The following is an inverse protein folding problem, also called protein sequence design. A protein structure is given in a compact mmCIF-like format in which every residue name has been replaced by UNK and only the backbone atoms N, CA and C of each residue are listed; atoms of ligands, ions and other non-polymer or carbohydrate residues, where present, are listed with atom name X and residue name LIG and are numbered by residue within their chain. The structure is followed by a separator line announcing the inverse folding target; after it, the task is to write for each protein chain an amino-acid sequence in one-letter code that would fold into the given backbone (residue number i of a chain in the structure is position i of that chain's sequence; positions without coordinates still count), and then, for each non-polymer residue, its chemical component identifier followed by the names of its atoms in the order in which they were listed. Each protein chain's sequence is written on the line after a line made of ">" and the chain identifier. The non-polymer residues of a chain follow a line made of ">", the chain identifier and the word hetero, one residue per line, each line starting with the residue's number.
data_IF_390794321795
#
_entry.id   IF_390794321795
#
_cell.length_a   1.000
_cell.length_b   1.000
_cell.length_c   1.000
_cell.angle_alpha   90.00
_cell.angle_beta   90.00
_cell.angle_gamma   90.00
#
_symmetry.space_group_name_H-M   'P 1'
#
loop_
_entity.id
_entity.type
_entity.pdbx_description
1 polymer ?
#
# COMPACT_ATOMS: atom_id res chain seq x y z
N UNK A 1 13.39 -17.43 13.23
CA UNK A 1 13.84 -16.09 12.24
C UNK A 1 12.68 -15.02 12.91
N UNK A 2 11.50 -15.02 12.12
CA UNK A 2 10.46 -14.06 12.20
C UNK A 2 9.84 -14.11 13.67
N UNK A 3 9.64 -14.93 14.11
CA UNK A 3 9.31 -14.69 15.97
C UNK A 3 10.39 -13.71 16.58
N UNK A 4 11.45 -14.04 16.42
CA UNK A 4 12.80 -12.94 17.16
C UNK A 4 12.42 -11.71 16.47
N UNK A 5 12.64 -11.30 15.14
CA UNK A 5 12.24 -10.39 14.45
C UNK A 5 11.16 -9.41 14.80
N UNK A 6 9.80 -9.91 15.43
CA UNK A 6 8.76 -9.52 16.12
C UNK A 6 9.18 -9.37 17.80
N UNK A 7 9.88 -10.29 18.50
CA UNK A 7 10.42 -9.30 19.46
C UNK A 7 11.40 -10.83 20.22
N UNK A 8 12.77 -9.54 20.24
CA UNK A 8 13.84 -9.91 20.15
C UNK A 8 14.18 -10.89 21.88
N UNK A 9 13.09 -10.53 22.94
CA UNK A 9 12.66 -11.19 24.31
C UNK A 9 12.15 -12.46 24.09
N UNK A 10 11.74 -12.74 23.30
CA UNK A 10 10.26 -13.82 22.91
C UNK A 10 11.19 -15.05 23.40
N UNK A 11 10.64 -15.60 24.72
CA UNK A 11 11.18 -16.39 25.57
C UNK A 11 10.34 -18.09 24.33
N UNK A 12 11.03 -19.63 24.36
CA UNK A 12 10.86 -20.57 23.50
C UNK A 12 9.52 -21.14 24.07
N UNK A 13 8.11 -20.28 23.88
CA UNK A 13 7.16 -20.88 23.82
C UNK A 13 6.31 -21.27 22.40
N UNK A 14 6.37 -23.20 22.74
CA UNK A 14 5.83 -24.08 21.69
C UNK A 14 4.93 -23.54 21.31
N UNK A 15 4.64 -22.90 20.11
CA UNK A 15 3.05 -23.00 19.35
C UNK A 15 2.73 -24.14 18.25
N UNK A 16 1.67 -24.79 18.53
CA UNK A 16 1.10 -26.16 17.23
C UNK A 16 1.89 -25.07 16.45
N UNK A 17 2.35 -26.23 15.08
CA UNK A 17 2.49 -26.16 13.67
C UNK A 17 1.52 -26.08 13.06
N UNK A 18 1.09 -24.88 12.72
CA UNK A 18 -0.11 -24.69 11.35
C UNK A 18 0.46 -24.08 9.95
N UNK A 19 0.45 -25.03 9.64
CA UNK A 19 0.82 -24.30 8.40
C UNK A 19 0.18 -23.45 7.27
N UNK A 20 0.18 -22.47 6.50
CA UNK A 20 -0.04 -20.96 5.97
C UNK A 20 -1.13 -21.51 5.31
N UNK A 21 -2.17 -20.80 5.10
CA UNK A 21 -3.22 -21.29 4.67
C UNK A 21 -3.08 -19.80 3.30
N UNK A 22 -3.05 -20.23 1.57
CA UNK A 22 -2.81 -19.36 1.07
C UNK A 22 -3.89 -18.26 0.77
N UNK A 23 -3.03 -17.23 0.73
CA UNK A 23 -3.90 -15.78 0.42
C UNK A 23 -5.40 -15.91 -0.36
N UNK A 24 -5.01 -16.51 -1.49
CA UNK A 24 -6.09 -17.32 -2.77
C UNK A 24 -6.95 -17.44 -2.36
N UNK A 25 -6.59 -18.63 -1.03
CA UNK A 25 -7.85 -19.18 -0.44
C UNK A 25 -8.55 -18.45 0.96
N UNK A 26 -8.14 -18.05 1.35
CA UNK A 26 -8.87 -16.85 2.39
C UNK A 26 -9.87 -15.67 1.85
N UNK A 27 -9.43 -15.49 0.77
CA UNK A 27 -10.26 -14.39 0.41
C UNK A 27 -11.02 -15.36 -0.71
N UNK A 28 -12.77 -14.33 -1.41
CA UNK A 28 -13.68 -15.03 -1.92
C UNK A 28 -13.01 -14.91 -3.69
N UNK A 29 -13.30 -16.08 -4.64
CA UNK A 29 -12.97 -15.87 -5.66
C UNK A 29 -12.88 -14.58 -6.59
N UNK A 30 -13.81 -13.54 -6.32
CA UNK A 30 -14.16 -12.65 -6.88
C UNK A 30 -13.32 -11.43 -6.22
N UNK A 31 -12.41 -11.86 -5.45
CA UNK A 31 -11.40 -10.70 -4.94
C UNK A 31 -10.05 -10.70 -5.96
N UNK A 32 -9.90 -9.52 -5.97
CA UNK A 32 -8.32 -9.18 -7.78
C UNK A 32 -7.45 -9.95 -7.05
N UNK A 33 -6.48 -10.62 -8.00
CA UNK A 33 -5.49 -10.07 -7.55
C UNK A 33 -4.15 -9.30 -6.98
N UNK A 34 -4.50 -8.33 -7.46
CA UNK A 34 -3.79 -6.98 -6.64
C UNK A 34 -3.85 -6.73 -5.31
N UNK A 35 -5.66 -6.70 -4.99
CA UNK A 35 -5.72 -6.71 -3.55
C UNK A 35 -5.26 -7.98 -2.73
N UNK A 36 -4.72 -9.50 -3.40
CA UNK A 36 -4.65 -10.03 -2.42
C UNK A 36 -2.73 -10.29 -2.10
N UNK A 37 -2.25 -9.38 -3.67
CA UNK A 37 -1.00 -8.91 -3.56
C UNK A 37 -0.65 -8.22 -2.70
N UNK A 38 -1.34 -7.11 -2.69
CA UNK A 38 -1.21 -5.85 -1.52
C UNK A 38 -1.09 -6.31 0.04
N UNK A 39 -2.52 -7.21 0.23
CA UNK A 39 -2.59 -7.31 1.37
C UNK A 39 -1.28 -8.31 1.88
N UNK A 40 -0.84 -9.29 1.00
CA UNK A 40 0.18 -10.15 1.14
C UNK A 40 1.40 -9.48 1.88
N UNK A 41 1.95 -8.34 1.05
CA UNK A 41 3.25 -7.58 1.24
C UNK A 41 3.18 -6.91 2.83
N UNK A 42 1.54 -6.38 3.21
CA UNK A 42 1.55 -5.92 4.32
C UNK A 42 1.49 -6.83 5.36
N UNK A 43 1.09 -7.47 5.72
CA UNK A 43 0.43 -9.21 6.43
C UNK A 43 1.73 -9.95 6.92
N UNK A 44 3.13 -9.39 6.71
CA UNK A 44 4.06 -10.35 7.44
C UNK A 44 4.62 -10.01 8.66
N UNK A 45 5.41 -10.96 8.66
CA UNK A 45 5.30 -11.22 10.23
C UNK A 45 6.58 -10.52 10.83
N UNK A 46 7.79 -10.31 10.01
CA UNK A 46 8.75 -9.08 10.51
C UNK A 46 8.07 -8.27 10.06
N UNK A 47 8.14 -6.65 11.34
CA UNK A 47 8.06 -5.69 10.83
C UNK A 47 9.25 -4.62 9.68
N UNK A 48 9.80 -5.26 9.36
CA UNK A 48 11.04 -4.43 8.88
C UNK A 48 11.04 -4.94 7.24
N UNK A 49 10.11 -5.72 6.69
CA UNK A 49 9.52 -6.39 5.83
C UNK A 49 8.39 -5.63 5.43
N UNK A 50 7.86 -4.73 6.48
CA UNK A 50 6.35 -4.55 5.62
C UNK A 50 7.03 -2.96 4.50
N UNK A 51 6.10 -2.65 3.86
CA UNK A 51 5.70 -1.54 3.40
C UNK A 51 6.05 -0.44 4.38
N UNK A 52 6.21 0.99 4.06
CA UNK A 52 5.84 2.05 4.46
C UNK A 52 4.84 2.33 4.17
N UNK A 53 3.88 3.57 4.50
CA UNK A 53 2.30 4.09 3.99
C UNK A 53 2.66 4.94 2.81
N UNK A 54 3.97 5.35 2.31
CA UNK A 54 3.80 6.17 1.49
C UNK A 54 4.02 5.15 0.08
N UNK A 55 4.95 3.88 0.19
CA UNK A 55 5.11 2.46 -0.25
C UNK A 55 3.85 2.23 -1.01
N UNK A 56 3.11 2.34 -0.17
CA UNK A 56 1.59 0.82 0.15
C UNK A 56 1.28 1.87 -0.93
N UNK A 57 0.62 3.44 -0.67
CA UNK A 57 -0.07 4.32 -1.92
C UNK A 57 0.68 4.30 -3.07
N UNK A 58 1.89 3.63 -3.42
CA UNK A 58 2.33 3.04 -4.69
C UNK A 58 1.98 2.04 -5.76
N UNK A 59 1.24 0.89 -4.63
CA UNK A 59 0.82 0.01 -5.18
C UNK A 59 0.28 0.02 -6.63
N UNK A 60 0.16 -1.10 -7.19
CA UNK A 60 -0.97 -1.22 -8.60
C UNK A 60 -2.45 -1.21 -8.65
N UNK A 61 -2.71 -1.44 -6.89
CA UNK A 61 -4.13 -1.52 -6.73
C UNK A 61 -4.65 -0.34 -6.82
N UNK A 62 -3.65 0.58 -6.87
CA UNK A 62 -4.22 1.83 -6.80
C UNK A 62 -3.96 3.02 -7.95
N UNK A 63 -3.69 1.96 -9.09
CA UNK A 63 -3.62 2.68 -10.39
C UNK A 63 -4.17 3.02 -11.27
N UNK A 64 -5.40 2.89 -11.04
CA UNK A 64 -6.75 3.14 -11.81
C UNK A 64 -7.16 4.62 -10.60
N UNK A 65 -6.54 4.86 -9.93
CA UNK A 65 -6.58 6.50 -8.91
C UNK A 65 -5.73 7.63 -9.29
N UNK A 66 -4.57 6.83 -10.61
CA UNK A 66 -3.81 7.75 -11.12
C UNK A 66 -4.45 8.20 -11.92
N UNK A 67 -5.01 7.93 -12.59
CA UNK A 67 -5.53 8.03 -14.28
C UNK A 67 -6.26 9.34 -14.53
N UNK A 68 -6.08 9.95 -15.33
CA UNK A 68 -6.43 11.43 -15.49
C UNK A 68 -7.83 11.87 -15.06
N UNK A 69 -8.61 10.10 -16.05
CA UNK A 69 -10.30 10.43 -16.07
C UNK A 69 -10.64 9.86 -14.82
N UNK A 70 -10.29 9.44 -13.77
CA UNK A 70 -10.68 8.54 -12.79
C UNK A 70 -11.71 9.13 -12.07
N UNK A 71 -12.84 8.63 -11.68
CA UNK A 71 -14.06 8.81 -11.19
C UNK A 71 -14.28 7.94 -9.67
N UNK A 72 -15.05 8.66 -8.77
CA UNK A 72 -15.58 7.77 -7.53
C UNK A 72 -16.74 7.08 -8.32
N UNK A 73 -17.31 7.93 -8.97
CA UNK A 73 -18.70 7.35 -9.57
C UNK A 73 -18.70 8.29 -11.25
N UNK A 74 -19.62 7.73 -11.79
CA UNK A 74 -19.68 8.46 -13.02
C UNK A 74 -20.34 10.21 -12.95
N UNK A 75 -20.73 10.72 -11.35
CA UNK A 75 -21.48 12.22 -11.51
C UNK A 75 -20.34 12.35 -10.07
N UNK A 76 -19.70 12.05 -9.76
CA UNK A 76 -18.36 12.49 -8.73
C UNK A 76 -16.86 12.33 -8.78
N UNK A 77 -16.27 13.24 -9.44
CA UNK A 77 -14.91 13.10 -9.44
C UNK A 77 -13.98 12.82 -8.35
N UNK A 78 -12.95 12.35 -8.49
CA UNK A 78 -11.84 11.90 -7.03
C UNK A 78 -11.73 13.33 -6.29
N UNK A 79 -11.31 13.45 -5.02
CA UNK A 79 -11.01 14.40 -4.34
C UNK A 79 -9.79 15.28 -4.61
N UNK A 80 -10.16 16.40 -5.03
CA UNK A 80 -8.83 17.30 -5.44
C UNK A 80 -7.41 17.53 -4.59
N UNK A 81 -8.02 17.12 -3.40
CA UNK A 81 -6.74 17.10 -2.14
C UNK A 81 -6.27 15.55 -2.68
N UNK A 82 -6.33 14.58 -3.32
CA UNK A 82 -5.90 13.26 -3.22
C UNK A 82 -4.41 13.07 -3.21
N UNK A 83 -3.94 14.28 -4.24
CA UNK A 83 -2.57 13.90 -4.49
C UNK A 83 -1.68 15.60 -3.80
N UNK A 84 -2.29 16.01 -2.67
CA UNK A 84 -1.54 17.08 -2.01
C UNK A 84 -1.28 16.86 -0.70
N UNK A 85 -0.11 16.13 -1.00
CA UNK A 85 0.86 15.69 0.25
C UNK A 85 1.35 17.07 0.74
N UNK A 86 1.36 16.62 2.10
CA UNK A 86 1.91 17.93 3.08
C UNK A 86 3.73 17.88 2.66
N UNK A 87 4.10 19.22 3.24
CA UNK A 87 5.25 19.18 3.40
C UNK A 87 6.37 18.62 4.26
N UNK A 88 5.50 17.67 4.85
CA UNK A 88 6.66 16.91 5.65
C UNK A 88 6.63 15.28 4.85
N UNK A 89 4.89 14.83 4.38
CA UNK A 89 5.12 14.08 3.93
C UNK A 89 5.85 14.05 2.40
N UNK A 90 6.48 15.12 1.71
CA UNK A 90 7.02 15.02 0.69
C UNK A 90 8.36 14.83 0.60
N UNK A 91 9.30 15.17 1.86
CA UNK A 91 10.26 14.95 3.05
C UNK A 91 10.66 13.90 3.07
N UNK A 92 9.13 12.87 3.31
CA UNK A 92 10.04 11.49 3.18
C UNK A 92 9.82 11.01 2.01
N UNK A 93 9.42 11.40 0.89
CA UNK A 93 9.23 11.00 -1.00
C UNK A 93 11.00 10.69 -1.45
N UNK A 94 11.87 9.62 -1.90
CA UNK A 94 12.90 10.39 -3.06
C UNK A 94 11.67 10.58 -4.10
N UNK A 95 12.65 10.48 -5.09
CA UNK A 95 12.40 11.08 -6.73
C UNK A 95 11.27 10.37 -6.94
N UNK A 96 11.47 8.67 -6.69
CA UNK A 96 10.82 7.46 -7.77
C UNK A 96 9.18 7.63 -7.16
N UNK A 97 9.02 7.56 -5.56
CA UNK A 97 8.31 7.88 -4.56
C UNK A 97 7.35 8.73 -5.17
N UNK A 98 8.10 10.32 -5.48
CA UNK A 98 7.14 11.77 -5.61
C UNK A 98 6.67 11.33 -7.01
N UNK A 99 7.86 10.67 -8.13
CA UNK A 99 7.12 10.41 -9.13
C UNK A 99 5.67 9.25 -9.66
N UNK A 100 5.97 8.09 -8.57
CA UNK A 100 4.59 7.54 -8.80
C UNK A 100 4.16 7.82 -7.78
N UNK A 101 3.59 8.24 -6.94
CA UNK A 101 2.41 9.50 -5.98
C UNK A 101 2.01 10.17 -6.96
N UNK A 102 2.89 11.12 -7.49
CA UNK A 102 2.02 12.12 -7.84
C UNK A 102 1.82 12.36 -9.47
N UNK A 103 0.83 12.03 -10.20
CA UNK A 103 0.52 12.11 -11.49
C UNK A 103 0.90 13.44 -12.38
N UNK A 104 1.15 13.10 -12.80
CA UNK A 104 1.85 14.58 -13.86
C UNK A 104 0.43 16.12 -14.22
N UNK A 105 -0.41 15.51 -14.58
CA UNK A 105 -1.75 15.81 -14.88
C UNK A 105 -1.99 16.64 -13.70
N UNK A 106 -2.55 16.39 -11.81
CA UNK A 106 -1.98 16.45 -10.73
C UNK A 106 -1.34 17.75 -10.18
N UNK A 107 0.12 17.59 -10.92
CA UNK A 107 1.18 18.55 -10.70
C UNK A 107 0.64 19.84 -11.25
N UNK A 108 0.61 20.00 -12.37
CA UNK A 108 0.15 20.92 -13.15
C UNK A 108 -0.87 22.42 -12.63
N UNK A 109 -2.07 20.78 -11.99
CA UNK A 109 -3.74 21.52 -10.92
C UNK A 109 -3.21 22.80 -9.78
N UNK A 110 -2.16 22.41 -9.71
CA UNK A 110 -1.85 22.86 -7.88
C UNK A 110 -1.62 24.54 -7.55
N UNK A 111 -1.03 25.35 -9.20
CA UNK A 111 -0.81 26.63 -9.54
C UNK A 111 -2.06 27.06 -9.47
N UNK A 112 -3.20 27.81 -8.97
CA UNK A 112 -4.36 28.31 -8.74
C UNK A 112 -4.56 28.74 -7.41
#
# INVERSE_FOLDING_TARGET
>A
EELMAMNPNYTEFKFPQIKPHPWHKVFRSKTSTEAIDYISKLLVYDPKLRPSGLQCCTHCLFDDLREPDARVSPNKALPDCLFSFSKEEQALMDADLRRRLIPEWAAQGGEG
#
